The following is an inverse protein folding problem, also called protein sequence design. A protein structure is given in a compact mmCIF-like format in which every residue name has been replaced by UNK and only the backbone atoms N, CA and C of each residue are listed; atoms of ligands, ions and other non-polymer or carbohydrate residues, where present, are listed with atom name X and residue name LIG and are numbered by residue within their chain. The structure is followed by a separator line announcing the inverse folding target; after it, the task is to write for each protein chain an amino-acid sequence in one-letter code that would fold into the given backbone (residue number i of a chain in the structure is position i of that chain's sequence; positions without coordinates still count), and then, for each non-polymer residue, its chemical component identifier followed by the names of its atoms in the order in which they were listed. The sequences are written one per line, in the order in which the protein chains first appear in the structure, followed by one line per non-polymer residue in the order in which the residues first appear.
data_IF_632969474010
#
_entry.id   IF_632969474010
#
_cell.length_a   1.000
_cell.length_b   1.000
_cell.length_c   1.000
_cell.angle_alpha   90.00
_cell.angle_beta   90.00
_cell.angle_gamma   90.00
#
_symmetry.space_group_name_H-M   'P 1'
#
loop_
_entity.id
_entity.type
_entity.pdbx_description
1 polymer ?
#
# COMPACT_ATOMS: atom_id res chain seq x y z
N UNK A 1 -27.74 7.12 9.06
CA UNK A 1 -26.47 6.57 7.98
C UNK A 1 -25.36 7.72 8.16
N UNK A 2 -24.19 7.35 8.27
CA UNK A 2 -22.89 8.37 8.64
C UNK A 2 -21.96 7.91 7.83
N UNK A 3 -20.78 8.70 7.58
CA UNK A 3 -19.76 8.20 6.67
C UNK A 3 -18.47 8.04 7.93
N UNK A 4 -18.27 6.92 7.40
CA UNK A 4 -17.31 6.63 8.30
C UNK A 4 -15.67 6.54 7.58
N UNK A 5 -14.77 7.54 7.62
CA UNK A 5 -13.78 7.31 6.38
C UNK A 5 -12.49 7.12 6.96
N UNK A 6 -11.53 5.79 6.85
CA UNK A 6 -10.20 5.35 6.92
C UNK A 6 -9.54 5.87 6.80
N UNK A 7 -8.08 5.74 7.63
CA UNK A 7 -6.68 5.71 6.72
C UNK A 7 -6.38 4.55 6.39
N UNK A 8 -5.55 4.28 5.66
CA UNK A 8 -5.16 2.77 5.58
C UNK A 8 -3.83 2.82 6.60
N UNK A 9 -2.56 3.12 5.69
CA UNK A 9 -1.48 2.85 6.22
C UNK A 9 -1.41 3.46 7.75
N UNK A 10 -0.32 2.97 8.38
CA UNK A 10 -0.04 2.71 10.20
C UNK A 10 -1.66 3.23 10.62
N UNK A 11 -2.69 2.76 9.72
CA UNK A 11 -4.35 3.22 10.88
C UNK A 11 -4.92 1.77 10.30
N UNK A 12 -5.53 1.29 9.33
CA UNK A 12 -6.12 -0.27 9.39
C UNK A 12 -5.20 -1.34 8.91
N UNK A 13 -3.61 -0.96 8.20
CA UNK A 13 -2.97 -1.53 8.32
C UNK A 13 -1.55 -0.76 9.13
N UNK A 14 -0.64 -2.06 10.46
CA UNK A 14 0.17 -1.59 10.84
C UNK A 14 1.51 -1.09 10.25
N UNK A 15 1.45 -0.93 8.59
CA UNK A 15 2.45 -0.73 8.11
C UNK A 15 2.47 0.09 6.65
N UNK A 16 3.12 0.77 5.92
CA UNK A 16 3.28 1.22 4.69
C UNK A 16 3.41 0.29 3.80
N UNK A 17 1.96 0.13 3.08
CA UNK A 17 1.49 -0.58 1.83
C UNK A 17 2.27 -0.25 0.87
N UNK A 18 2.16 0.64 0.29
CA UNK A 18 3.14 1.70 -1.01
C UNK A 18 4.39 0.67 -1.38
N UNK A 19 5.12 1.31 0.07
CA UNK A 19 6.61 0.08 -0.05
C UNK A 19 6.66 -1.20 0.24
N UNK A 20 5.63 -1.91 0.97
CA UNK A 20 5.42 -3.28 0.73
C UNK A 20 5.19 -3.54 -0.64
N UNK A 21 4.36 -3.33 -1.30
CA UNK A 21 3.92 -3.16 -2.89
C UNK A 21 4.69 -3.34 -3.84
N UNK A 22 5.67 -2.39 -3.48
CA UNK A 22 6.30 -2.33 -4.76
C UNK A 22 8.00 -3.38 -4.64
N UNK A 23 8.10 -3.37 -3.01
CA UNK A 23 8.99 -4.64 -2.78
C UNK A 23 8.39 -5.61 -3.26
N UNK A 24 7.12 -6.28 -2.91
CA UNK A 24 6.91 -7.33 -3.76
C UNK A 24 6.66 -7.60 -5.27
N UNK A 25 5.79 -6.60 -5.68
CA UNK A 25 6.00 -6.49 -7.05
C UNK A 25 7.39 -6.62 -7.77
N UNK A 26 8.80 -6.16 -7.47
CA UNK A 26 9.77 -6.05 -7.52
C UNK A 26 10.25 -8.07 -7.73
N UNK A 27 9.79 -8.48 -6.54
CA UNK A 27 10.57 -9.91 -5.93
C UNK A 27 9.86 -10.90 -6.74
N UNK A 28 8.34 -10.63 -6.72
CA UNK A 28 7.36 -11.88 -7.46
C UNK A 28 7.64 -11.44 -9.10
N UNK A 29 8.27 -10.07 -9.68
CA UNK A 29 8.70 -10.26 -11.31
C UNK A 29 10.09 -10.82 -11.75
N UNK A 30 10.73 -11.28 -10.05
CA UNK A 30 12.29 -11.58 -10.49
C UNK A 30 13.00 -10.42 -10.68
N UNK A 31 12.99 -9.28 -10.26
CA UNK A 31 14.01 -8.58 -10.55
C UNK A 31 14.94 -8.49 -9.31
N UNK A 32 15.99 -7.86 -9.16
CA UNK A 32 16.55 -7.15 -8.09
C UNK A 32 15.95 -6.29 -7.46
N UNK A 33 16.26 -6.88 -6.21
CA UNK A 33 15.48 -5.79 -5.13
C UNK A 33 16.21 -4.61 -4.28
N UNK A 34 17.57 -5.05 -4.57
CA UNK A 34 18.56 -4.06 -3.61
C UNK A 34 18.41 -2.20 -4.33
N UNK A 35 17.90 -1.72 -5.77
CA UNK A 35 17.95 -0.68 -5.72
C UNK A 35 16.23 -0.08 -5.11
N UNK A 36 15.63 -0.96 -5.13
CA UNK A 36 14.14 -0.34 -4.64
C UNK A 36 13.82 -0.29 -3.03
N UNK A 37 14.84 -1.31 -2.44
CA UNK A 37 15.04 -1.43 -0.84
C UNK A 37 15.80 0.09 -0.55
N UNK A 38 16.83 0.33 -1.82
CA UNK A 38 17.39 1.45 -1.35
C UNK A 38 16.38 2.74 -1.26
N UNK A 39 15.84 2.76 -2.69
CA UNK A 39 14.89 4.11 -2.67
C UNK A 39 13.79 3.89 -1.91
N UNK A 40 13.12 2.83 -1.30
CA UNK A 40 12.04 2.59 -0.24
C UNK A 40 12.52 3.54 0.88
N UNK A 41 13.88 3.01 1.61
CA UNK A 41 14.23 3.54 2.96
C UNK A 41 14.43 4.83 2.80
N UNK A 42 14.92 5.41 1.14
CA UNK A 42 15.48 6.80 1.24
C UNK A 42 14.15 7.55 1.21
N UNK A 43 12.82 7.18 0.61
CA UNK A 43 11.64 8.06 0.79
C UNK A 43 11.01 7.83 2.29
N UNK A 44 11.49 6.90 3.04
CA UNK A 44 10.91 6.85 4.34
C UNK A 44 11.65 7.95 4.97
N UNK A 45 12.54 7.94 5.36
CA UNK A 45 14.06 8.62 5.54
C UNK A 45 13.52 10.22 5.45
N UNK A 46 13.24 10.74 4.28
CA UNK A 46 12.23 12.33 3.76
C UNK A 46 11.36 11.77 4.36
N UNK A 47 10.42 11.30 4.57
CA UNK A 47 8.81 11.43 5.28
C UNK A 47 8.90 11.81 6.55
N UNK A 48 9.65 10.87 7.04
CA UNK A 48 10.09 11.12 8.93
C UNK A 48 10.58 12.59 9.07
N UNK A 49 11.44 12.71 7.81
CA UNK A 49 12.04 14.41 8.23
C UNK A 49 11.20 15.30 7.93
N UNK A 50 10.34 15.09 7.46
CA UNK A 50 9.52 16.04 6.90
C UNK A 50 9.93 16.70 5.52
N UNK A 51 10.43 16.05 4.45
CA UNK A 51 11.45 16.56 3.26
C UNK A 51 10.99 16.00 2.29
N UNK A 52 9.86 14.95 2.31
CA UNK A 52 9.82 13.90 1.06
C UNK A 52 9.36 15.21 0.28
N UNK A 53 9.87 14.79 -1.10
CA UNK A 53 9.65 15.39 -2.10
C UNK A 53 8.81 14.34 -3.61
N UNK A 54 7.44 15.03 -3.01
CA UNK A 54 6.20 14.20 -3.34
C UNK A 54 6.37 13.96 -4.79
N UNK A 55 7.04 14.62 -5.92
CA UNK A 55 6.83 14.97 -7.29
C UNK A 55 8.24 13.67 -7.65
N UNK A 56 9.24 13.42 -7.06
CA UNK A 56 10.26 12.38 -7.31
C UNK A 56 9.50 11.00 -6.55
N UNK A 57 8.68 11.18 -5.69
CA UNK A 57 8.23 9.28 -5.29
C UNK A 57 7.11 9.69 -6.18
N UNK A 58 6.14 10.43 -6.72
CA UNK A 58 5.04 9.94 -7.93
C UNK A 58 5.96 9.29 -9.38
N UNK A 59 6.91 9.79 -9.56
CA UNK A 59 7.48 9.87 -10.42
C UNK A 59 8.31 8.32 -10.65
N UNK A 60 8.94 8.25 -9.22
CA UNK A 60 9.49 6.79 -9.06
C UNK A 60 8.70 5.53 -9.30
N UNK A 61 7.74 5.91 -8.61
CA UNK A 61 6.37 4.85 -8.49
C UNK A 61 5.99 4.47 -9.91
N UNK A 62 5.69 5.29 -11.11
CA UNK A 62 5.19 5.32 -12.48
C UNK A 62 6.62 4.79 -13.00
N UNK A 63 7.58 5.17 -12.81
CA UNK A 63 8.61 4.38 -13.73
C UNK A 63 8.56 2.78 -13.38
N UNK A 64 8.38 2.38 -11.70
CA UNK A 64 8.73 0.90 -11.54
C UNK A 64 7.29 0.41 -12.19
N UNK A 65 6.10 0.77 -12.36
CA UNK A 65 5.15 0.04 -12.99
C UNK A 65 5.15 0.09 -14.15
N UNK A 66 5.67 1.04 -15.16
CA UNK A 66 6.11 1.33 -16.50
C UNK A 66 6.67 -0.07 -17.37
N UNK A 67 7.72 -0.46 -16.15
CA UNK A 67 8.34 -1.93 -16.68
C UNK A 67 7.47 -2.89 -17.34
N UNK A 68 6.31 -2.73 -16.72
CA UNK A 68 5.52 -3.92 -16.67
C UNK A 68 4.04 -4.26 -17.34
N UNK A 69 3.56 -4.88 -18.13
CA UNK A 69 2.46 -4.69 -18.92
C UNK A 69 1.60 -5.22 -17.57
N UNK A 70 0.14 -4.05 -18.00
CA UNK A 70 -1.03 -4.24 -16.87
C UNK A 70 -1.41 -5.50 -16.97
N UNK A 71 -1.64 -6.87 -17.73
CA UNK A 71 -1.62 -8.27 -16.89
C UNK A 71 -0.73 -8.39 -16.15
N UNK A 72 0.55 -8.43 -16.31
CA UNK A 72 1.22 -8.96 -15.51
C UNK A 72 1.31 -8.20 -14.00
N UNK A 73 0.70 -6.66 -14.03
CA UNK A 73 0.56 -5.85 -13.20
C UNK A 73 -0.63 -6.56 -11.90
N UNK A 74 -1.90 -6.75 -12.57
CA UNK A 74 -3.01 -7.58 -12.35
C UNK A 74 -2.61 -8.81 -11.61
N UNK A 75 -1.54 -9.57 -12.18
CA UNK A 75 -1.86 -11.06 -11.68
C UNK A 75 -1.03 -10.80 -9.95
N UNK A 76 0.05 -10.19 -10.14
CA UNK A 76 1.23 -9.82 -9.21
C UNK A 76 0.40 -9.04 -8.01
N UNK A 77 -0.96 -8.16 -8.19
CA UNK A 77 -1.60 -7.12 -7.13
C UNK A 77 -2.69 -8.29 -6.45
N UNK A 78 -3.12 -9.21 -7.64
CA UNK A 78 -4.05 -10.25 -6.57
C UNK A 78 -3.44 -11.16 -6.29
N UNK A 79 -2.07 -11.34 -6.28
CA UNK A 79 -1.22 -12.35 -5.18
C UNK A 79 -0.67 -11.42 -4.05
N UNK A 80 -0.69 -10.12 -4.15
CA UNK A 80 -0.69 -9.54 -3.22
C UNK A 80 -1.56 -9.38 -2.13
N UNK A 81 -2.45 -9.04 -2.43
CA UNK A 81 -3.68 -8.76 -1.87
C UNK A 81 -3.88 -9.96 -1.02
N UNK A 82 -4.31 -11.33 -1.86
CA UNK A 82 -4.25 -12.41 -1.26
C UNK A 82 -3.40 -13.31 0.06
N UNK A 83 -2.26 -13.26 -0.50
CA UNK A 83 -1.13 -13.78 -0.11
C UNK A 83 -0.42 -12.87 1.39
N UNK A 84 -0.39 -11.73 0.83
CA UNK A 84 0.20 -10.89 2.35
C UNK A 84 -0.67 -9.60 2.62
N UNK A 85 -1.38 -8.53 1.45
CA UNK A 85 -2.48 -7.75 2.71
C UNK A 85 -3.63 -8.25 3.11
N UNK A 86 -4.31 -9.53 2.39
CA UNK A 86 -5.02 -9.95 3.49
C UNK A 86 -4.49 -10.73 4.74
N UNK A 87 -3.80 -11.62 4.80
CA UNK A 87 -3.77 -12.00 6.01
C UNK A 87 -2.97 -10.69 7.06
N UNK A 88 -2.11 -10.48 6.60
CA UNK A 88 -1.98 -8.53 7.76
C UNK A 88 -3.07 -7.88 7.93
N UNK A 89 -3.95 -7.82 7.42
CA UNK A 89 -5.28 -6.79 8.55
C UNK A 89 -5.15 -7.42 9.23
N UNK A 90 -5.19 -6.67 10.29
CA UNK A 90 -5.59 -6.61 12.39
C UNK A 90 -6.88 -7.00 11.82
N UNK A 91 -7.35 -7.99 13.08
CA UNK A 91 -9.06 -8.05 13.75
C UNK A 91 -9.46 -7.16 14.20
N UNK A 92 -9.01 -6.48 14.65
CA UNK A 92 -9.30 -5.33 15.47
C UNK A 92 -9.80 -4.36 14.26
N UNK A 93 -8.99 -4.28 13.29
CA UNK A 93 -9.79 -3.20 12.00
C UNK A 93 -10.56 -3.80 11.41
N UNK A 94 -10.94 -5.39 10.94
CA UNK A 94 -12.00 -5.49 10.24
C UNK A 94 -13.06 -5.82 10.63
N UNK A 95 -13.15 -5.83 12.55
CA UNK A 95 -13.92 -5.89 13.42
C UNK A 95 -15.02 -4.26 13.40
N UNK A 96 -13.72 -3.28 13.28
CA UNK A 96 -14.21 -1.71 13.44
C UNK A 96 -14.83 -1.27 12.30
N UNK A 97 -14.32 -1.90 11.19
CA UNK A 97 -15.01 -1.09 10.20
C UNK A 97 -16.38 -2.14 9.85
N UNK A 98 -16.72 -3.55 10.11
CA UNK A 98 -17.89 -4.07 10.45
C UNK A 98 -18.94 -3.87 11.00
N UNK A 99 -18.05 -3.26 12.35
CA UNK A 99 -19.62 -2.61 13.11
C UNK A 99 -20.42 -0.93 12.68
N UNK A 100 -19.62 -0.52 11.74
CA UNK A 100 -19.90 0.64 11.23
C UNK A 100 -20.84 -0.09 10.09
N UNK A 101 -20.26 -0.42 9.09
CA UNK A 101 -20.90 -1.54 8.42
C UNK A 101 -22.50 -2.13 8.75
N UNK A 102 -22.23 -2.76 9.94
CA UNK A 102 -23.75 -3.28 10.29
C UNK A 102 -24.39 -2.12 11.05
N UNK A 103 -23.63 -1.25 11.16
CA UNK A 103 -24.62 0.20 12.12
C UNK A 103 -25.42 0.80 10.52
N UNK A 104 -25.06 0.55 9.50
CA UNK A 104 -25.93 1.13 8.23
C UNK A 104 -24.93 2.29 7.65
N UNK A 105 -23.88 2.66 8.22
CA UNK A 105 -22.48 3.32 8.27
C UNK A 105 -22.28 3.13 6.74
N UNK A 106 -22.18 4.41 5.61
CA UNK A 106 -21.06 4.17 4.29
C UNK A 106 -19.69 4.28 5.16
N UNK A 107 -18.78 3.32 4.29
CA UNK A 107 -17.70 2.91 5.07
C UNK A 107 -16.39 3.51 3.48
N UNK A 108 -15.38 4.13 3.67
CA UNK A 108 -14.83 4.57 2.72
C UNK A 108 -13.49 4.35 3.40
N UNK A 109 -12.49 4.13 2.54
CA UNK A 109 -10.76 4.12 3.35
C UNK A 109 -10.48 5.92 1.87
N UNK A 110 -9.49 6.52 2.49
CA UNK A 110 -9.25 7.44 2.03
C UNK A 110 -7.57 7.61 2.44
N UNK A 111 -6.61 7.47 1.32
CA UNK A 111 -4.96 7.18 1.71
C UNK A 111 -4.19 8.09 0.56
N UNK A 112 -3.35 8.34 1.48
CA UNK A 112 -2.35 9.29 0.46
C UNK A 112 -1.33 8.87 -0.11
#
# INVERSE_FOLDING_TARGET
MKLAVFDLDHTLMPMDTSGSWVIWMTAASGLRLEPVLAAVRKFDADYDAGCLDIDEFMATQMQWLARFRRAHLERVREAFTKYWLAPNVPQASLDLVESHRAAGDVTAVCTA
#
